data_IF_969735599292
#
_entry.id   IF_969735599292
#
_cell.length_a   1.000
_cell.length_b   1.000
_cell.length_c   1.000
_cell.angle_alpha   90.00
_cell.angle_beta   90.00
_cell.angle_gamma   90.00
#
_symmetry.space_group_name_H-M   'P 1'
#
loop_
_entity.id
_entity.type
_entity.pdbx_description
1 polymer ?
#
# COMPACT_ATOMS: atom_id res chain seq x y z
N UNK A 1 4.19 0.36 0.97
CA UNK A 1 3.28 0.39 1.25
C UNK A 1 2.93 0.76 2.60
N UNK A 2 1.71 1.85 2.51
CA UNK A 2 1.38 2.52 4.47
C UNK A 2 -0.22 2.64 4.30
N UNK A 3 -0.30 2.10 5.68
CA UNK A 3 -1.98 1.98 6.05
C UNK A 3 -2.38 3.46 6.22
N UNK A 4 -3.65 3.52 6.06
CA UNK A 4 -4.96 4.98 5.44
C UNK A 4 -4.47 5.32 6.82
N UNK A 5 -4.24 4.64 8.22
CA UNK A 5 -4.28 5.42 9.88
C UNK A 5 -3.13 6.49 9.93
N UNK A 6 -1.79 5.04 9.34
CA UNK A 6 -0.54 6.40 9.34
C UNK A 6 -0.60 7.59 8.55
N UNK A 7 -1.16 7.29 7.69
CA UNK A 7 -1.12 8.38 6.62
C UNK A 7 -2.12 9.36 7.43
N UNK A 8 -3.54 9.34 8.55
CA UNK A 8 -3.96 10.00 8.95
C UNK A 8 -3.49 10.37 9.84
N UNK A 9 -2.78 9.73 10.73
CA UNK A 9 -1.61 10.55 12.01
C UNK A 9 -0.30 11.41 11.74
N UNK A 10 0.14 11.16 10.19
CA UNK A 10 0.97 12.04 9.86
C UNK A 10 0.34 13.34 9.83
N UNK A 11 -0.94 13.13 8.94
CA UNK A 11 -1.74 14.71 8.83
C UNK A 11 -2.31 15.42 10.33
N UNK A 12 -2.69 14.51 10.94
CA UNK A 12 -2.96 15.15 12.37
C UNK A 12 -1.69 16.21 13.01
N UNK A 13 -0.30 15.20 12.96
CA UNK A 13 0.86 15.84 13.44
C UNK A 13 0.98 17.17 12.59
N UNK A 14 1.01 17.22 11.48
CA UNK A 14 1.12 18.28 10.50
C UNK A 14 0.51 19.64 10.84
N UNK A 15 -0.89 19.20 10.75
CA UNK A 15 -2.11 20.02 11.09
C UNK A 15 -2.15 20.82 12.39
N UNK A 16 -1.35 20.11 13.67
CA UNK A 16 -1.76 20.50 15.05
C UNK A 16 -0.45 21.22 15.42
N UNK A 17 0.65 21.04 14.88
CA UNK A 17 2.21 21.65 15.22
C UNK A 17 1.99 23.19 13.95
N UNK A 18 3.11 23.58 15.10
CA UNK A 18 3.23 25.08 14.08
C UNK A 18 3.78 25.16 12.91
N UNK A 19 2.60 26.01 12.09
CA UNK A 19 3.07 25.94 10.37
C UNK A 19 4.60 26.17 9.84
N UNK A 20 5.18 26.85 10.62
CA UNK A 20 6.87 27.21 10.51
C UNK A 20 7.49 25.65 10.17
N UNK A 21 7.29 24.75 11.09
CA UNK A 21 7.70 23.27 11.38
C UNK A 21 7.10 23.17 10.39
N UNK A 22 6.55 22.95 8.98
CA UNK A 22 6.05 22.14 8.36
C UNK A 22 6.25 22.73 6.58
N UNK A 23 5.93 23.94 7.05
CA UNK A 23 5.56 24.77 5.80
C UNK A 23 6.71 24.73 4.27
N UNK A 24 6.34 24.30 3.46
CA UNK A 24 6.88 23.85 1.90
C UNK A 24 8.13 22.73 2.64
N UNK A 25 7.45 21.59 3.00
CA UNK A 25 8.28 20.76 3.09
C UNK A 25 7.44 19.30 2.71
N UNK A 26 8.24 18.13 2.20
CA UNK A 26 7.25 17.32 1.28
C UNK A 26 7.79 16.06 2.53
N UNK A 27 6.57 15.60 2.49
CA UNK A 27 7.17 13.94 3.37
C UNK A 27 6.43 12.86 2.45
N UNK A 28 7.60 12.13 2.03
CA UNK A 28 6.86 10.88 1.69
C UNK A 28 6.31 9.99 2.33
N UNK A 29 5.45 9.52 2.19
CA UNK A 29 4.23 8.51 2.66
C UNK A 29 4.81 6.82 2.27
N UNK A 30 5.47 6.48 2.97
CA UNK A 30 5.80 4.54 2.90
C UNK A 30 6.17 4.10 4.25
N UNK A 31 5.58 2.86 3.71
CA UNK A 31 6.09 1.56 4.98
C UNK A 31 6.57 0.47 4.66
N UNK A 32 6.20 -0.82 5.22
CA UNK A 32 6.86 -1.79 4.34
C UNK A 32 6.76 -1.91 2.78
N UNK A 33 8.01 -2.25 2.23
CA UNK A 33 7.99 -2.83 0.98
C UNK A 33 8.12 -4.25 0.70
N UNK A 34 6.82 -4.60 0.46
CA UNK A 34 6.58 -6.25 0.17
C UNK A 34 6.79 -6.62 -1.02
N UNK A 35 7.22 -7.66 -1.76
CA UNK A 35 6.81 -8.05 -2.84
C UNK A 35 5.84 -8.83 -3.20
N UNK A 36 5.21 -8.86 -4.28
CA UNK A 36 4.03 -9.75 -4.85
C UNK A 36 3.50 -10.72 -3.62
N UNK A 37 4.38 -11.88 -3.94
CA UNK A 37 4.64 -12.78 -2.97
C UNK A 37 4.69 -12.87 -1.77
N UNK A 38 4.94 -12.04 -1.31
CA UNK A 38 5.09 -11.67 0.68
C UNK A 38 3.81 -11.27 0.91
N UNK A 39 3.23 -10.08 -0.20
CA UNK A 39 1.70 -10.48 0.40
C UNK A 39 0.79 -11.19 0.29
N UNK A 40 1.08 -11.95 -0.91
CA UNK A 40 0.23 -13.24 -1.09
C UNK A 40 0.24 -14.20 0.57
N UNK A 41 1.83 -14.53 1.12
CA UNK A 41 1.70 -14.86 1.76
C UNK A 41 1.69 -14.75 3.32
N UNK A 42 1.20 -12.85 3.86
CA UNK A 42 0.40 -12.55 4.83
C UNK A 42 -0.57 -12.70 4.56
N UNK A 43 -0.89 -12.83 3.34
CA UNK A 43 -2.40 -12.87 3.71
C UNK A 43 -3.13 -14.38 3.56
N UNK A 44 -2.71 -15.10 3.19
CA UNK A 44 -2.64 -16.93 3.59
C UNK A 44 -2.55 -17.25 5.16
N UNK A 45 -1.33 -16.62 5.98
CA UNK A 45 -1.74 -16.57 7.13
C UNK A 45 -2.11 -15.66 8.26
N UNK A 46 -2.44 -14.97 7.40
CA UNK A 46 -4.05 -14.15 8.01
C UNK A 46 -5.37 -14.83 7.92
N UNK A 47 -5.96 -15.29 6.17
CA UNK A 47 -6.94 -15.55 6.83
C UNK A 47 -7.11 -17.63 6.65
N UNK A 48 -5.57 -18.08 6.97
CA UNK A 48 -5.63 -19.32 7.45
C UNK A 48 -5.69 -20.28 6.23
N UNK A 49 -5.08 -19.92 4.99
CA UNK A 49 -5.20 -20.76 3.13
C UNK A 49 -4.44 -20.48 2.98
N UNK A 50 -3.97 -21.36 2.12
CA UNK A 50 -3.10 -21.39 0.87
C UNK A 50 -3.18 -20.00 -0.12
N UNK A 51 -2.76 -18.98 -0.05
CA UNK A 51 -2.68 -18.02 -1.22
C UNK A 51 -1.36 -17.56 -2.07
N UNK A 52 -1.53 -17.67 -3.41
CA UNK A 52 -0.73 -17.87 -4.35
C UNK A 52 -0.78 -16.49 -4.92
N UNK A 53 0.32 -15.59 -5.37
CA UNK A 53 0.62 -14.67 -6.57
C UNK A 53 1.07 -15.66 -7.76
N UNK A 54 -0.19 -15.02 -8.36
CA UNK A 54 0.52 -15.54 -10.32
C UNK A 54 0.34 -14.49 -11.16
N UNK A 55 1.79 -14.52 -11.76
CA UNK A 55 1.95 -13.21 -13.20
C UNK A 55 1.27 -13.32 -13.99
N UNK A 56 0.33 -12.22 -14.19
CA UNK A 56 -0.18 -12.42 -15.37
C UNK A 56 0.33 -11.24 -16.61
N UNK A 57 0.15 -12.01 -18.06
CA UNK A 57 0.37 -11.06 -18.86
C UNK A 57 -0.26 -9.90 -19.13
N UNK A 58 0.31 -8.56 -20.03
CA UNK A 58 0.15 -7.28 -19.73
C UNK A 58 -1.65 -7.27 -20.34
N UNK A 59 -1.63 -8.00 -21.47
CA UNK A 59 -3.11 -7.77 -22.18
C UNK A 59 -3.99 -8.54 -21.42
N UNK A 60 -3.65 -9.94 -20.08
CA UNK A 60 -4.81 -10.34 -19.55
C UNK A 60 -4.99 -9.23 -18.44
N UNK A 61 -4.29 -9.06 -17.50
CA UNK A 61 -4.63 -7.93 -16.90
C UNK A 61 -5.44 -6.77 -17.55
N UNK A 62 -4.95 -5.81 -18.60
CA UNK A 62 -5.56 -4.92 -19.19
C UNK A 62 -6.85 -4.78 -19.30
N UNK A 63 -7.40 -6.65 -19.73
CA UNK A 63 -8.80 -6.86 -20.07
C UNK A 63 -9.17 -7.03 -18.90
N UNK A 64 -9.01 -7.77 -17.88
CA UNK A 64 -9.57 -8.10 -16.80
C UNK A 64 -10.23 -6.44 -16.00
N UNK A 65 -9.37 -5.22 -15.90
CA UNK A 65 -9.65 -4.05 -15.55
C UNK A 65 -10.27 -3.27 -16.34
N UNK A 66 -10.35 -3.45 -17.28
CA UNK A 66 -11.48 -2.82 -18.22
C UNK A 66 -12.69 -3.33 -18.71
N UNK A 67 -12.94 -4.71 -18.47
CA UNK A 67 -14.29 -5.62 -18.14
C UNK A 67 -14.40 -5.42 -16.76
N UNK A 68 -14.16 -4.95 -15.77
CA UNK A 68 -14.70 -4.28 -14.95
C UNK A 68 -15.23 -3.14 -14.66
N UNK A 69 -15.03 -2.39 -16.00
CA UNK A 69 -15.60 -0.51 -16.08
C UNK A 69 -14.38 -0.11 -15.77
N UNK A 70 -13.14 -0.06 -15.46
CA UNK A 70 -11.95 0.80 -14.95
C UNK A 70 -11.49 1.47 -16.65
N UNK A 71 -11.24 2.67 -16.68
CA UNK A 71 -11.01 3.76 -17.96
C UNK A 71 -9.87 3.65 -18.35
N UNK A 72 -9.56 3.15 -19.71
CA UNK A 72 -8.42 2.97 -20.33
C UNK A 72 -7.41 3.20 -19.84
N UNK A 73 -7.53 4.91 -19.64
CA UNK A 73 -6.20 5.81 -19.48
C UNK A 73 -6.06 5.25 -18.00
N UNK A 74 -6.81 5.14 -17.03
CA UNK A 74 -6.19 4.11 -15.91
C UNK A 74 -5.54 3.27 -15.60
N UNK A 75 -5.82 1.91 -16.25
CA UNK A 75 -5.48 0.53 -16.65
C UNK A 75 -4.06 0.57 -16.97
N UNK A 76 -4.02 1.47 -18.91
CA UNK A 76 -2.72 1.47 -19.39
C UNK A 76 -1.79 2.06 -18.44
N UNK A 77 -1.87 3.09 -17.45
CA UNK A 77 -0.64 3.86 -16.73
C UNK A 77 -0.81 2.03 -15.52
N UNK A 78 -1.72 1.81 -14.88
CA UNK A 78 -1.10 0.48 -13.97
C UNK A 78 -0.52 -0.73 -14.64
N UNK A 79 -0.45 -0.93 -16.11
CA UNK A 79 -0.09 -2.07 -16.43
C UNK A 79 1.39 -1.68 -16.23
N UNK A 80 1.97 -0.49 -16.97
CA UNK A 80 3.49 -0.13 -16.49
C UNK A 80 3.95 -0.79 -15.25
N UNK A 81 3.13 -0.59 -14.01
CA UNK A 81 3.56 -1.06 -12.47
C UNK A 81 3.09 -2.40 -12.20
N UNK A 82 2.10 -3.03 -12.90
CA UNK A 82 1.54 -4.18 -12.56
C UNK A 82 2.58 -5.33 -12.43
N UNK A 83 3.72 -5.11 -13.01
CA UNK A 83 4.33 -6.25 -13.46
C UNK A 83 5.72 -6.41 -12.70
N UNK A 84 6.09 -5.23 -12.11
CA UNK A 84 7.04 -4.83 -11.31
C UNK A 84 6.94 -4.62 -9.24
N UNK A 85 7.73 -5.42 -8.69
CA UNK A 85 8.03 -5.24 -7.64
C UNK A 85 7.77 -3.43 -7.09
N UNK A 86 6.96 -2.50 -7.53
CA UNK A 86 7.06 -1.14 -7.25
C UNK A 86 7.43 -0.49 -6.24
N UNK A 87 7.49 -0.90 -4.75
CA UNK A 87 7.80 -0.60 -3.57
C UNK A 87 8.60 -1.58 -3.14
N UNK A 88 9.87 -1.43 -3.61
CA UNK A 88 11.64 -2.28 -3.25
C UNK A 88 11.83 -1.13 -2.58
N UNK A 89 11.70 -0.52 -1.93
CA UNK A 89 12.40 1.05 -0.69
C UNK A 89 11.18 0.93 0.30
N UNK A 90 11.84 0.24 1.34
CA UNK A 90 11.15 0.70 2.66
C UNK A 90 11.09 1.86 3.17
N UNK A 91 10.19 3.01 3.16
CA UNK A 91 10.65 4.54 3.68
C UNK A 91 10.16 4.63 5.04
N UNK A 92 10.40 4.51 6.41
CA UNK A 92 10.02 4.50 7.19
C UNK A 92 10.29 5.95 8.00
N UNK A 93 10.67 6.54 7.43
CA UNK A 93 11.21 7.87 8.18
C UNK A 93 9.94 8.83 8.82
N UNK A 94 8.10 8.55 8.01
CA UNK A 94 7.37 9.20 8.56
C UNK A 94 6.97 8.44 10.15
N UNK A 95 7.45 7.64 10.25
CA UNK A 95 7.65 7.25 11.77
C UNK A 95 8.08 8.11 12.92
N UNK A 96 8.83 8.44 12.26
CA UNK A 96 9.59 9.78 13.20
C UNK A 96 8.78 11.04 13.76
N UNK A 97 8.05 11.31 12.38
CA UNK A 97 7.21 12.47 12.40
C UNK A 97 5.64 11.98 13.47
N UNK A 98 5.64 10.41 12.86
CA UNK A 98 4.28 10.02 14.00
C UNK A 98 4.45 9.90 15.20
N UNK A 99 5.75 9.77 15.67
CA UNK A 99 6.32 9.20 16.99
C UNK A 99 6.00 7.99 17.65
N UNK A 100 5.66 6.95 16.73
CA UNK A 100 5.44 5.32 17.00
C UNK A 100 5.76 4.48 15.39
N UNK A 101 6.23 3.13 15.52
CA UNK A 101 6.64 2.57 14.64
C UNK A 101 4.96 2.59 13.44
N UNK A 102 4.86 2.30 12.24
CA UNK A 102 4.10 2.45 11.15
C UNK A 102 3.40 1.01 11.39
N UNK A 103 2.12 0.95 11.05
CA UNK A 103 1.25 -0.42 11.18
C UNK A 103 1.72 -1.21 9.52
N UNK A 104 1.74 -2.27 10.02
CA UNK A 104 2.35 -3.61 8.99
C UNK A 104 1.01 -3.69 8.25
N UNK A 105 1.20 -4.34 7.29
CA UNK A 105 0.48 -5.17 6.51
C UNK A 105 -0.39 -6.42 6.96
N UNK A 106 0.37 -6.71 8.12
CA UNK A 106 -0.58 -8.27 8.94
C UNK A 106 -1.46 -7.67 9.87
N UNK A 107 -1.34 -6.48 10.54
CA UNK A 107 -1.63 -5.78 11.47
C UNK A 107 -3.12 -4.89 10.79
N UNK A 108 -3.00 -4.35 9.93
CA UNK A 108 -4.32 -3.70 9.16
C UNK A 108 -4.77 -5.25 8.58
N UNK A 109 -4.51 -6.31 7.96
CA UNK A 109 -5.12 -7.17 7.34
C UNK A 109 -6.29 -7.89 8.93
N UNK A 110 -5.48 -8.26 9.87
CA UNK A 110 -6.31 -8.56 11.18
C UNK A 110 -7.86 -7.46 11.24
N UNK A 111 -7.01 -6.31 11.57
CA UNK A 111 -8.49 -5.34 11.37
C UNK A 111 -9.45 -5.48 10.40
N UNK A 112 -9.42 -5.70 9.15
CA UNK A 112 -10.08 -5.39 8.13
C UNK A 112 -10.73 -7.11 7.62
N UNK A 113 -9.71 -7.99 8.13
CA UNK A 113 -10.17 -9.56 7.77
C UNK A 113 -11.59 -9.99 7.25
N UNK A 114 -12.34 -9.40 7.88
CA UNK A 114 -13.95 -9.50 7.60
C UNK A 114 -14.53 -9.16 5.62
N UNK A 115 -13.80 -8.15 5.44
CA UNK A 115 -13.41 -7.70 4.01
C UNK A 115 -12.73 -8.35 2.89
N UNK A 116 -12.72 -9.90 3.29
CA UNK A 116 -12.16 -11.03 2.53
C UNK A 116 -12.06 -12.24 2.93
N UNK A 117 -13.34 -12.29 3.53
CA UNK A 117 -14.42 -13.71 4.31
C UNK A 117 -15.19 -14.06 3.37
#
# INVERSE_FOLDING_TARGET
MIGTRDIADCAVVVLSESVEKHDRNVYELGGEALSHEERAAVFGRVLGKPITCEQQSFEAFYKALTDHGMSHSIVHNFAMGASKDICDTTTPQISILIGRPLHTLEEWLKDNVKAFQ
#
